data_IF_787223525204
#
_entry.id   IF_787223525204
#
_cell.length_a   1.000
_cell.length_b   1.000
_cell.length_c   1.000
_cell.angle_alpha   90.00
_cell.angle_beta   90.00
_cell.angle_gamma   90.00
#
_symmetry.space_group_name_H-M   'P 1'
#
loop_
_entity.id
_entity.type
_entity.pdbx_description
1 polymer ?
#
# COMPACT_ATOMS: atom_id res chain seq x y z
N UNK A 1 25.32 -24.41 -1.93
CA UNK A 1 25.55 -24.07 -1.29
C UNK A 1 26.19 -22.97 -0.91
N UNK A 2 26.73 -21.99 -2.22
CA UNK A 2 27.63 -20.73 -2.07
C UNK A 2 26.56 -19.71 -2.87
N UNK A 3 26.08 -20.21 -3.24
CA UNK A 3 25.26 -19.25 -4.70
C UNK A 3 23.52 -19.41 -3.89
N UNK A 4 22.87 -20.70 -3.07
CA UNK A 4 22.03 -20.34 -2.32
C UNK A 4 21.80 -19.26 -0.90
N UNK A 5 22.76 -18.89 -1.08
CA UNK A 5 22.92 -18.07 0.61
C UNK A 5 23.22 -16.38 -0.54
N UNK A 6 23.81 -16.26 -1.51
CA UNK A 6 24.10 -15.46 -2.40
C UNK A 6 22.44 -14.37 -2.63
N UNK A 7 22.15 -15.58 -3.32
CA UNK A 7 20.48 -14.90 -3.88
C UNK A 7 19.87 -14.03 -2.58
N UNK A 8 19.36 -14.74 -1.69
CA UNK A 8 18.64 -13.93 -0.97
C UNK A 8 19.18 -12.57 -0.22
N UNK A 9 20.76 -12.73 0.10
CA UNK A 9 21.65 -11.61 0.44
C UNK A 9 21.65 -10.78 -0.61
N UNK A 10 21.61 -10.41 -1.76
CA UNK A 10 21.79 -9.62 -2.60
C UNK A 10 20.20 -9.21 -3.17
N UNK A 11 19.34 -9.93 -2.91
CA UNK A 11 17.59 -9.85 -2.70
C UNK A 11 17.47 -8.44 -1.86
N UNK A 12 17.69 -8.65 -0.44
CA UNK A 12 17.72 -8.26 0.70
C UNK A 12 18.35 -6.52 0.62
N UNK A 13 19.77 -6.61 0.21
CA UNK A 13 20.65 -5.92 0.12
C UNK A 13 20.31 -4.76 -0.74
N UNK A 14 18.92 -5.20 -1.92
CA UNK A 14 18.69 -4.05 -3.22
C UNK A 14 17.33 -3.69 -2.58
N UNK A 15 17.04 -4.06 -1.67
CA UNK A 15 15.60 -3.56 -0.95
C UNK A 15 16.07 -2.60 0.12
N UNK A 16 17.15 -2.83 0.87
CA UNK A 16 17.66 -1.83 1.67
C UNK A 16 17.94 -0.99 1.43
N UNK A 17 19.01 -0.88 0.06
CA UNK A 17 19.83 -0.03 -0.93
C UNK A 17 18.60 0.83 -1.09
N UNK A 18 17.55 0.36 -1.85
CA UNK A 18 16.41 1.11 -2.35
C UNK A 18 15.73 2.62 -1.01
N UNK A 19 14.99 1.61 -0.15
CA UNK A 19 15.12 2.47 0.76
C UNK A 19 15.80 3.31 1.47
N UNK A 20 17.06 3.01 1.67
CA UNK A 20 18.14 3.91 2.25
C UNK A 20 17.96 5.16 1.60
N UNK A 21 18.21 4.57 0.17
CA UNK A 21 18.59 6.03 -0.63
C UNK A 21 17.21 6.82 -1.02
N UNK A 22 15.74 6.59 -1.22
CA UNK A 22 14.51 6.76 -0.79
C UNK A 22 14.84 7.95 0.33
N UNK A 23 14.74 7.31 1.49
CA UNK A 23 14.74 7.90 2.69
C UNK A 23 15.88 8.99 2.73
N UNK A 24 17.27 8.75 2.53
CA UNK A 24 18.33 10.19 2.65
C UNK A 24 18.10 10.82 1.40
N UNK A 25 17.35 10.75 -0.09
CA UNK A 25 16.82 11.93 -0.53
C UNK A 25 15.81 12.72 0.01
N UNK A 26 15.23 11.95 0.64
CA UNK A 26 13.76 13.13 1.46
C UNK A 26 14.70 13.87 1.96
N UNK A 27 15.59 13.45 2.98
CA UNK A 27 16.12 14.04 4.42
C UNK A 27 16.91 15.20 3.40
N UNK A 28 17.90 15.17 2.34
CA UNK A 28 18.46 15.56 1.85
C UNK A 28 18.11 16.84 1.10
N UNK A 29 16.94 16.76 0.64
CA UNK A 29 15.77 17.64 -0.09
C UNK A 29 15.53 18.77 0.89
N UNK A 30 15.00 18.20 1.83
CA UNK A 30 14.37 19.15 3.19
C UNK A 30 15.95 20.09 4.09
N UNK A 31 16.71 19.30 3.96
CA UNK A 31 17.83 20.26 4.79
C UNK A 31 18.22 21.43 3.78
N UNK A 32 18.24 20.93 2.34
CA UNK A 32 18.37 21.88 1.68
C UNK A 32 17.55 23.17 1.29
N UNK A 33 15.88 22.66 1.63
CA UNK A 33 15.19 23.52 1.58
C UNK A 33 15.59 24.85 3.00
N UNK A 34 15.63 24.14 3.80
CA UNK A 34 16.35 24.87 5.12
C UNK A 34 16.97 26.00 5.13
N UNK A 35 18.49 25.16 4.30
CA UNK A 35 19.38 26.22 4.24
C UNK A 35 19.19 27.21 3.42
N UNK A 36 18.22 27.59 2.44
CA UNK A 36 17.85 28.14 1.73
C UNK A 36 16.90 29.12 2.06
N UNK A 37 16.47 28.97 3.24
CA UNK A 37 15.51 29.88 4.12
C UNK A 37 14.24 29.79 3.38
N UNK A 38 13.74 28.77 2.95
CA UNK A 38 12.33 28.44 2.43
C UNK A 38 11.56 28.16 4.14
N UNK A 39 10.53 28.97 4.00
CA UNK A 39 10.07 29.25 5.65
C UNK A 39 9.21 27.97 5.75
N UNK A 40 9.23 27.92 7.24
CA UNK A 40 8.62 26.03 7.88
C UNK A 40 7.19 26.11 7.34
N UNK A 41 6.74 26.97 6.90
CA UNK A 41 5.00 27.15 7.04
C UNK A 41 4.90 25.96 5.11
N UNK A 42 6.14 26.33 4.50
CA UNK A 42 5.79 25.24 3.15
C UNK A 42 5.84 24.11 3.62
N UNK A 43 6.18 23.24 4.82
CA UNK A 43 6.35 22.10 5.42
C UNK A 43 4.95 21.92 5.92
N UNK A 44 3.97 22.48 6.72
CA UNK A 44 3.03 22.05 7.30
C UNK A 44 1.82 21.99 6.74
N UNK A 45 1.80 22.48 5.43
CA UNK A 45 0.32 22.15 4.90
C UNK A 45 0.35 20.89 3.88
N UNK A 46 1.11 20.10 3.46
CA UNK A 46 1.30 19.19 2.69
C UNK A 46 1.01 17.65 3.69
N UNK A 47 1.77 17.64 4.91
CA UNK A 47 2.08 16.16 5.50
C UNK A 47 0.83 15.71 6.16
N UNK A 48 -0.13 16.04 6.30
CA UNK A 48 -1.17 15.42 7.44
C UNK A 48 -2.28 15.16 6.56
N UNK A 49 -3.01 15.55 5.38
CA UNK A 49 -4.10 15.18 4.55
C UNK A 49 -3.93 13.78 4.09
N UNK A 50 -2.69 13.19 3.82
CA UNK A 50 -2.73 11.92 3.04
C UNK A 50 -2.46 11.57 4.35
N UNK A 51 -2.15 10.73 5.04
CA UNK A 51 -1.66 9.73 5.71
C UNK A 51 -2.65 9.20 6.56
N UNK A 52 -4.12 10.06 6.75
CA UNK A 52 -5.49 9.03 6.91
C UNK A 52 -5.59 8.46 5.69
N UNK A 53 -5.75 8.36 4.50
CA UNK A 53 -6.25 8.46 3.65
C UNK A 53 -5.36 6.95 3.28
N UNK A 54 -4.47 6.87 3.27
CA UNK A 54 -3.39 5.57 2.98
C UNK A 54 -4.15 4.52 3.85
N UNK A 55 -4.26 4.96 5.58
CA UNK A 55 -4.63 4.20 6.60
C UNK A 55 -5.87 3.40 5.69
N UNK A 56 -7.08 4.40 5.29
CA UNK A 56 -8.40 3.90 5.20
C UNK A 56 -8.62 2.87 3.94
N UNK A 57 -7.35 3.57 2.95
CA UNK A 57 -7.24 2.35 1.77
C UNK A 57 -7.08 0.98 1.91
N UNK A 58 -5.98 1.26 3.04
CA UNK A 58 -5.51 -0.62 3.48
C UNK A 58 -6.47 -1.28 4.30
N UNK A 59 -7.39 -0.23 4.71
CA UNK A 59 -8.36 -1.08 5.67
C UNK A 59 -9.63 -1.74 5.49
N UNK A 60 -9.70 -0.80 4.01
CA UNK A 60 -11.13 -1.45 3.09
C UNK A 60 -10.37 -2.54 2.52
N UNK A 61 -9.16 -2.34 1.68
CA UNK A 61 -8.81 -3.22 1.10
C UNK A 61 -8.48 -4.95 2.11
N UNK A 62 -8.08 -4.71 3.10
CA UNK A 62 -8.21 -5.78 4.26
C UNK A 62 -9.58 -6.58 4.24
N UNK A 63 -10.46 -5.49 4.36
CA UNK A 63 -11.92 -6.06 4.79
C UNK A 63 -12.34 -6.63 3.19
N UNK A 64 -12.30 -6.23 2.22
CA UNK A 64 -12.20 -7.02 1.19
C UNK A 64 -11.60 -8.27 1.27
N UNK A 65 -10.36 -8.80 1.16
CA UNK A 65 -9.85 -9.99 1.33
C UNK A 65 -10.40 -10.67 2.28
N UNK A 66 -10.91 -10.42 3.76
CA UNK A 66 -11.23 -11.20 4.51
C UNK A 66 -12.89 -11.32 4.15
N UNK A 67 -13.28 -11.19 3.00
CA UNK A 67 -15.02 -11.26 2.69
C UNK A 67 -14.80 -12.12 1.52
N UNK A 68 -13.79 -12.11 0.55
CA UNK A 68 -12.82 -12.80 -0.46
C UNK A 68 -12.79 -14.20 -0.34
N UNK A 69 -12.13 -14.37 0.95
CA UNK A 69 -11.49 -15.96 1.86
C UNK A 69 -12.82 -16.16 2.19
N UNK A 70 -13.89 -15.60 2.46
CA UNK A 70 -15.02 -16.50 3.00
C UNK A 70 -16.12 -16.33 1.76
N UNK A 71 -16.35 -15.47 0.99
CA UNK A 71 -17.04 -16.18 -0.73
C UNK A 71 -16.13 -17.43 -1.24
N UNK A 72 -14.73 -17.39 -1.33
CA UNK A 72 -14.04 -18.77 -1.78
C UNK A 72 -13.92 -19.63 -1.02
N UNK A 73 -14.41 -19.85 0.09
CA UNK A 73 -14.46 -21.17 0.58
C UNK A 73 -15.79 -21.88 0.29
N UNK A 74 -17.07 -20.81 0.13
CA UNK A 74 -18.33 -21.24 -0.03
C UNK A 74 -18.56 -21.77 -1.77
N UNK A 75 -17.49 -20.52 -2.07
CA UNK A 75 -17.59 -21.11 -3.56
C UNK A 75 -16.49 -22.72 -3.71
N UNK A 76 -15.54 -22.94 -3.03
CA UNK A 76 -15.16 -24.45 -2.90
C UNK A 76 -16.32 -25.63 -2.75
N UNK A 77 -17.46 -24.83 -1.61
CA UNK A 77 -18.39 -26.24 -1.21
C UNK A 77 -19.42 -25.94 -2.84
N UNK A 78 -19.59 -25.17 -3.56
CA UNK A 78 -20.38 -25.29 -4.79
C UNK A 78 -19.40 -26.44 -5.86
N UNK A 79 -18.42 -26.83 -5.57
CA UNK A 79 -18.04 -27.79 -6.34
C UNK A 79 -16.58 -27.03 -7.35
N UNK A 80 -16.71 -26.09 -7.18
CA UNK A 80 -14.84 -25.67 -7.78
C UNK A 80 -13.59 -25.82 -7.13
N UNK A 81 -13.06 -25.83 -8.08
CA UNK A 81 -11.32 -26.06 -7.62
C UNK A 81 -10.80 -24.90 -6.20
N UNK A 82 -10.31 -25.38 -5.43
CA UNK A 82 -10.30 -24.57 -3.97
C UNK A 82 -9.10 -23.50 -4.16
N UNK A 83 -8.25 -23.68 -5.49
CA UNK A 83 -7.48 -23.07 -5.52
C UNK A 83 -7.52 -21.94 -6.68
N UNK A 84 -8.16 -22.02 -7.82
CA UNK A 84 -9.31 -20.41 -8.15
C UNK A 84 -10.20 -19.97 -7.73
N UNK A 85 -10.86 -20.90 -6.79
CA UNK A 85 -11.81 -20.40 -6.37
C UNK A 85 -11.47 -19.52 -4.86
N UNK A 86 -10.11 -19.57 -4.24
CA UNK A 86 -9.62 -18.77 -3.33
C UNK A 86 -8.60 -17.50 -4.00
N UNK A 87 -8.22 -17.86 -5.10
CA UNK A 87 -7.84 -16.48 -5.48
C UNK A 87 -8.58 -15.90 -6.74
N UNK A 88 -9.42 -16.37 -7.07
CA UNK A 88 -10.31 -15.66 -7.98
C UNK A 88 -11.06 -14.50 -6.44
N UNK A 89 -11.90 -15.05 -5.51
CA UNK A 89 -12.69 -14.21 -4.91
C UNK A 89 -11.65 -13.12 -4.15
N UNK A 90 -10.63 -13.52 -3.63
CA UNK A 90 -9.61 -12.51 -3.02
C UNK A 90 -9.42 -11.13 -3.79
N UNK A 91 -8.86 -11.57 -5.26
CA UNK A 91 -8.48 -10.54 -5.97
C UNK A 91 -10.25 -9.58 -6.45
N UNK A 92 -10.92 -10.55 -6.73
CA UNK A 92 -12.60 -9.78 -6.67
C UNK A 92 -12.55 -8.67 -5.77
N UNK A 93 -13.70 -9.42 -4.04
CA UNK A 93 -13.48 -8.65 -2.73
C UNK A 93 -12.25 -8.20 -2.27
N UNK A 94 -11.24 -8.02 -2.99
CA UNK A 94 -10.39 -7.33 -2.63
C UNK A 94 -10.06 -6.10 -3.47
N UNK A 95 -10.40 -6.12 -4.81
CA UNK A 95 -10.14 -5.31 -5.98
C UNK A 95 -11.17 -4.05 -5.87
N UNK A 96 -12.38 -4.78 -5.41
CA UNK A 96 -13.59 -3.93 -5.60
C UNK A 96 -13.67 -2.95 -3.91
N UNK A 97 -13.03 -3.67 -2.99
CA UNK A 97 -12.73 -2.73 -1.54
C UNK A 97 -11.55 -1.83 -1.84
N UNK A 98 -10.90 -1.73 -2.79
CA UNK A 98 -9.87 -0.63 -3.31
C UNK A 98 -10.84 0.42 -4.28
N UNK A 99 -11.75 -0.40 -4.93
CA UNK A 99 -12.69 0.35 -5.80
C UNK A 99 -13.53 1.70 -4.99
N UNK A 100 -14.05 0.77 -3.92
CA UNK A 100 -14.83 1.66 -3.22
C UNK A 100 -14.06 2.71 -2.33
N UNK A 101 -12.92 2.33 -1.80
CA UNK A 101 -11.68 3.44 -0.93
C UNK A 101 -11.30 4.48 -1.96
N UNK A 102 -11.63 3.85 -3.55
CA UNK A 102 -11.55 5.52 -4.15
C UNK A 102 -12.29 6.44 -4.31
N UNK A 103 -13.60 6.20 -4.79
CA UNK A 103 -14.54 6.68 -4.75
C UNK A 103 -15.47 7.31 -3.22
N UNK A 104 -14.88 6.47 -2.50
CA UNK A 104 -15.51 7.19 -1.10
C UNK A 104 -14.18 8.73 -0.68
N UNK A 105 -13.12 8.44 -1.68
CA UNK A 105 -12.20 9.38 -1.49
C UNK A 105 -12.75 10.86 -2.55
N UNK A 106 -13.50 10.43 -3.28
CA UNK A 106 -13.82 11.78 -4.24
C UNK A 106 -15.15 12.07 -3.21
N UNK A 107 -15.81 11.45 -2.89
CA UNK A 107 -16.68 12.01 -1.99
C UNK A 107 -16.12 12.66 -0.80
N UNK A 108 -15.41 12.61 -0.16
CA UNK A 108 -14.73 13.73 1.03
C UNK A 108 -14.03 14.72 0.57
N UNK A 109 -13.18 14.71 -0.71
CA UNK A 109 -12.84 16.07 -1.15
C UNK A 109 -13.62 16.45 -1.75
N UNK A 110 -14.53 16.06 -2.16
CA UNK A 110 -15.71 17.29 -2.93
C UNK A 110 -17.16 18.04 -1.51
N UNK A 111 -16.59 17.33 -0.44
CA UNK A 111 -17.23 18.35 0.60
C UNK A 111 -16.45 19.29 1.55
N UNK A 112 -15.38 19.36 1.13
CA UNK A 112 -14.33 20.10 1.68
C UNK A 112 -14.29 21.24 0.61
#
# INVERSE_FOLDING_TARGET
MQVEILVPLAFFALIFGSWYVFVTTRNKERLALIEKGASPDLFKTKSDLNSGYNTFKFGLFLIGIALGIIAGHLLTEGGMEEEPAYFSMIFLFGGIGLAVSFLLQGKFLKNQ
#
